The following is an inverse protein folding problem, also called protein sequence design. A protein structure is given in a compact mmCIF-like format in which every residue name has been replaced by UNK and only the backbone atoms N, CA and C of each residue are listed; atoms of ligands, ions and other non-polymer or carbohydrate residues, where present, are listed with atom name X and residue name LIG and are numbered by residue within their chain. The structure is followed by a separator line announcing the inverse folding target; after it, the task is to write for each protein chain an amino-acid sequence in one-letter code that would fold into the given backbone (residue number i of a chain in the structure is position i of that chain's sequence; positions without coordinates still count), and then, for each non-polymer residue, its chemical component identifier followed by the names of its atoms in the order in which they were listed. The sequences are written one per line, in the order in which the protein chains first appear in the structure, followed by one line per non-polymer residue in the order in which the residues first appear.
data_IF_405034245035
#
_entry.id   IF_405034245035
#
_cell.length_a   1.000
_cell.length_b   1.000
_cell.length_c   1.000
_cell.angle_alpha   90.00
_cell.angle_beta   90.00
_cell.angle_gamma   90.00
#
_symmetry.space_group_name_H-M   'P 1'
#
loop_
_entity.id
_entity.type
_entity.pdbx_description
1 polymer ?
#
# COMPACT_ATOMS: atom_id res chain seq x y z
N UNK A 1 -10.38 -31.89 4.45
CA UNK A 1 -10.51 -30.98 4.87
C UNK A 1 -9.74 -29.92 5.49
N UNK A 2 -8.80 -28.98 5.26
CA UNK A 2 -8.44 -28.61 6.73
C UNK A 2 -8.78 -26.91 7.03
N UNK A 3 -9.15 -26.71 7.73
CA UNK A 3 -9.67 -25.11 7.95
C UNK A 3 -8.60 -24.69 8.61
N UNK A 4 -8.42 -23.17 7.65
CA UNK A 4 -7.57 -22.29 8.38
C UNK A 4 -8.30 -21.39 9.17
N UNK A 5 -8.57 -21.23 10.27
CA UNK A 5 -9.41 -19.97 11.15
C UNK A 5 -8.01 -19.12 11.54
N UNK A 6 -7.91 -17.72 10.74
CA UNK A 6 -6.73 -17.20 11.03
C UNK A 6 -7.42 -16.46 12.53
N UNK A 7 -7.05 -17.16 13.65
CA UNK A 7 -7.59 -15.79 14.77
C UNK A 7 -6.49 -14.87 14.67
N UNK A 8 -7.98 -13.64 14.85
CA UNK A 8 -6.48 -12.33 15.19
C UNK A 8 -5.91 -12.06 16.26
N UNK A 9 -4.78 -11.86 16.05
CA UNK A 9 -4.12 -11.30 17.67
C UNK A 9 -4.28 -10.13 18.04
N UNK A 10 -5.03 -9.87 18.73
CA UNK A 10 -5.56 -8.30 19.84
C UNK A 10 -4.52 -8.79 21.11
N UNK A 11 -3.75 -7.58 21.15
CA UNK A 11 -2.92 -7.30 21.84
C UNK A 11 -3.29 -6.16 22.72
N UNK A 12 -4.49 -6.72 24.13
CA UNK A 12 -4.94 -5.77 24.55
C UNK A 12 -4.21 -6.05 26.03
N UNK A 13 -3.47 -4.88 26.22
CA UNK A 13 -2.17 -4.36 27.30
C UNK A 13 -3.15 -4.36 28.30
N UNK A 14 -3.09 -5.48 29.14
CA UNK A 14 -3.83 -5.19 30.58
C UNK A 14 -3.00 -5.97 31.69
N UNK A 15 -2.48 -5.03 32.59
CA UNK A 15 -2.04 -5.35 33.89
C UNK A 15 -2.00 -6.47 34.61
N UNK A 16 -1.27 -7.35 34.81
CA UNK A 16 -1.04 -7.85 35.95
C UNK A 16 -1.32 -9.28 36.43
N UNK A 17 -0.57 -10.57 35.81
CA UNK A 17 0.09 -11.81 36.83
C UNK A 17 1.33 -11.89 36.26
N UNK A 18 2.38 -12.23 37.26
CA UNK A 18 3.61 -12.40 37.19
C UNK A 18 3.83 -13.98 36.84
N UNK A 19 4.09 -14.01 35.06
CA UNK A 19 4.63 -15.31 34.46
C UNK A 19 5.72 -15.02 34.18
N UNK A 20 6.47 -15.43 34.65
CA UNK A 20 7.75 -15.48 34.47
C UNK A 20 8.52 -15.93 32.78
N UNK A 21 8.35 -15.57 32.16
CA UNK A 21 8.54 -16.21 30.45
C UNK A 21 9.86 -16.41 30.90
N UNK A 22 10.52 -17.59 30.91
CA UNK A 22 12.10 -18.02 30.54
C UNK A 22 11.98 -17.71 29.40
N UNK A 23 12.91 -16.77 28.44
CA UNK A 23 13.76 -15.99 27.49
C UNK A 23 14.20 -17.16 27.71
N UNK A 24 14.58 -18.25 27.23
CA UNK A 24 15.83 -19.39 27.05
C UNK A 24 16.79 -18.31 25.99
N UNK A 25 17.69 -18.16 26.78
CA UNK A 25 18.78 -17.08 25.94
C UNK A 25 19.05 -17.55 25.07
N UNK A 26 18.95 -18.37 24.27
CA UNK A 26 18.91 -18.19 22.98
C UNK A 26 17.82 -18.52 21.51
N UNK A 27 17.40 -17.18 22.09
CA UNK A 27 16.51 -16.66 21.38
C UNK A 27 17.63 -15.38 20.30
N UNK A 28 18.74 -15.80 20.23
CA UNK A 28 19.99 -15.05 19.54
C UNK A 28 19.04 -14.59 17.76
N UNK A 29 18.77 -13.82 17.48
CA UNK A 29 18.72 -14.10 15.73
C UNK A 29 20.19 -13.64 15.36
N UNK A 30 20.35 -14.75 14.96
CA UNK A 30 21.91 -14.72 14.15
C UNK A 30 22.00 -14.01 12.59
N UNK A 31 20.85 -13.45 12.12
CA UNK A 31 20.68 -12.54 11.08
C UNK A 31 21.77 -11.74 11.01
N UNK A 32 22.25 -10.96 11.70
CA UNK A 32 23.69 -9.69 11.51
C UNK A 32 24.62 -10.48 11.34
N UNK A 33 24.73 -11.74 12.47
CA UNK A 33 25.95 -12.30 12.20
C UNK A 33 26.63 -13.46 10.97
N UNK A 34 25.51 -13.32 10.23
CA UNK A 34 25.44 -13.87 8.50
C UNK A 34 25.45 -13.05 7.92
N UNK A 35 25.37 -11.73 7.62
CA UNK A 35 25.62 -10.57 7.35
C UNK A 35 27.62 -10.93 6.35
N UNK A 36 27.85 -10.57 5.73
CA UNK A 36 28.61 -10.90 4.98
C UNK A 36 29.75 -9.99 5.19
N UNK A 37 30.45 -9.81 5.84
CA UNK A 37 30.96 -8.92 6.54
C UNK A 37 32.59 -8.00 5.55
N UNK A 38 32.34 -8.70 4.45
CA UNK A 38 33.63 -8.36 3.76
C UNK A 38 32.76 -7.02 2.37
N UNK A 39 33.07 -5.91 3.41
CA UNK A 39 33.25 -4.71 2.26
C UNK A 39 34.64 -4.01 1.96
N UNK A 40 34.93 -4.80 0.46
CA UNK A 40 35.66 -4.49 0.06
C UNK A 40 35.89 -4.87 -1.86
N UNK A 41 34.71 -5.67 -2.43
CA UNK A 41 34.48 -5.49 -3.74
C UNK A 41 33.19 -4.72 -4.09
N UNK A 42 33.18 -3.53 -3.82
CA UNK A 42 32.29 -2.74 -4.61
C UNK A 42 33.48 -1.97 -5.61
N UNK A 43 34.01 -2.84 -6.64
CA UNK A 43 34.21 -2.21 -8.35
C UNK A 43 33.23 -1.41 -8.28
N UNK A 44 34.19 -0.05 -8.41
CA UNK A 44 33.58 1.25 -9.24
C UNK A 44 33.37 0.33 -10.37
N UNK A 45 31.99 -0.30 -10.84
CA UNK A 45 31.82 -0.03 -12.00
C UNK A 45 30.57 1.14 -12.33
N UNK A 46 31.56 1.92 -13.38
CA UNK A 46 30.89 3.05 -13.80
C UNK A 46 28.71 2.85 -13.65
N UNK A 47 28.32 3.91 -12.87
CA UNK A 47 26.97 3.88 -12.64
C UNK A 47 25.95 3.35 -13.77
N UNK A 48 25.61 2.07 -14.14
CA UNK A 48 24.61 1.68 -15.18
C UNK A 48 23.17 2.57 -14.45
N UNK A 49 23.45 3.31 -15.74
CA UNK A 49 22.19 4.74 -15.95
C UNK A 49 21.08 4.10 -15.38
N UNK A 50 19.93 5.20 -14.06
CA UNK A 50 19.40 5.02 -13.34
C UNK A 50 18.07 4.10 -14.00
N UNK A 51 17.89 3.10 -13.25
CA UNK A 51 16.50 2.07 -13.90
C UNK A 51 14.98 3.24 -13.91
N UNK A 52 14.75 4.19 -13.29
CA UNK A 52 14.03 4.87 -13.53
C UNK A 52 13.65 5.60 -14.38
N UNK A 53 14.70 5.77 -15.44
CA UNK A 53 14.39 6.83 -16.55
C UNK A 53 13.22 6.23 -17.50
N UNK A 54 12.92 5.00 -17.65
CA UNK A 54 12.02 4.42 -18.18
C UNK A 54 10.67 3.89 -17.79
N UNK A 55 10.42 4.24 -16.92
CA UNK A 55 8.58 3.87 -15.54
C UNK A 55 7.88 4.82 -15.93
N UNK A 56 6.90 4.67 -16.09
CA UNK A 56 6.25 5.98 -16.17
C UNK A 56 5.58 5.57 -14.79
N UNK A 57 5.37 6.84 -13.74
CA UNK A 57 4.56 7.10 -12.51
C UNK A 57 3.60 7.76 -12.58
N UNK A 58 2.26 6.78 -12.38
CA UNK A 58 1.07 7.66 -11.56
C UNK A 58 0.90 7.43 -10.22
N UNK A 59 0.11 8.24 -9.80
CA UNK A 59 -0.50 8.61 -8.29
C UNK A 59 -2.01 8.17 -8.53
N UNK A 60 -2.49 7.66 -7.62
CA UNK A 60 -4.10 7.27 -7.90
C UNK A 60 -4.39 7.56 -5.83
N UNK A 61 -5.65 8.23 -5.55
CA UNK A 61 -6.06 8.28 -4.24
C UNK A 61 -7.31 7.62 -4.45
N UNK A 62 -6.76 6.16 -2.97
CA UNK A 62 -7.50 5.49 -3.75
C UNK A 62 -8.89 6.12 -2.46
N UNK A 63 -10.37 5.83 -2.44
CA UNK A 63 -11.44 6.88 -1.62
C UNK A 63 -12.30 5.67 -1.20
N UNK A 64 -12.40 4.35 -1.70
CA UNK A 64 -13.33 3.28 -1.21
C UNK A 64 -12.78 2.11 -2.40
N UNK A 65 -13.44 1.00 -1.85
CA UNK A 65 -13.44 -0.21 -2.75
C UNK A 65 -14.79 -1.23 -1.46
N UNK A 66 -15.52 -1.52 -2.91
CA UNK A 66 -17.35 -2.54 -2.93
C UNK A 66 -17.02 -3.59 -3.38
N UNK A 67 -17.84 -4.48 -2.71
CA UNK A 67 -18.14 -5.38 -3.64
C UNK A 67 -19.10 -5.23 -4.79
N UNK A 68 -19.87 -4.46 -4.75
CA UNK A 68 -20.99 -3.84 -5.02
C UNK A 68 -20.56 -2.83 -6.20
N UNK A 69 -21.07 -2.46 -7.87
CA UNK A 69 -20.44 -1.63 -9.27
C UNK A 69 -22.03 -0.52 -8.40
N UNK A 70 -23.01 -1.03 -7.59
CA UNK A 70 -23.77 0.62 -7.36
C UNK A 70 -23.04 1.44 -6.41
N UNK A 71 -22.49 0.93 -5.27
CA UNK A 71 -22.20 1.92 -4.73
C UNK A 71 -20.70 2.25 -4.72
N UNK A 72 -19.99 1.64 -5.40
CA UNK A 72 -19.07 2.21 -6.65
C UNK A 72 -18.96 3.65 -7.29
N UNK A 73 -20.25 3.41 -8.27
CA UNK A 73 -20.84 4.86 -9.04
C UNK A 73 -21.02 5.71 -8.48
N UNK A 74 -22.19 5.64 -7.24
CA UNK A 74 -22.72 6.64 -6.37
C UNK A 74 -21.38 7.24 -5.81
N UNK A 75 -20.39 6.82 -5.64
CA UNK A 75 -19.43 7.39 -4.63
C UNK A 75 -18.53 8.42 -5.83
N UNK A 76 -18.26 7.80 -6.92
CA UNK A 76 -17.95 8.26 -8.31
C UNK A 76 -18.61 9.28 -8.73
N UNK A 77 -19.59 9.60 -8.80
CA UNK A 77 -20.79 10.44 -9.20
C UNK A 77 -20.49 11.39 -7.95
N UNK A 78 -20.38 11.34 -6.43
CA UNK A 78 -20.16 12.70 -5.45
C UNK A 78 -19.56 12.87 -5.69
N UNK A 79 -18.29 12.67 -6.02
CA UNK A 79 -16.57 12.95 -6.34
C UNK A 79 -16.55 13.78 -7.88
N UNK A 80 -17.72 13.21 -8.36
CA UNK A 80 -17.52 14.40 -10.09
C UNK A 80 -18.30 15.20 -9.80
N UNK A 81 -19.38 15.81 -8.66
CA UNK A 81 -20.06 16.46 -8.13
C UNK A 81 -19.32 17.71 -7.43
N UNK A 82 -18.38 17.00 -6.53
CA UNK A 82 -17.38 18.44 -6.16
C UNK A 82 -16.02 18.52 -7.12
N UNK A 83 -16.27 17.93 -8.20
CA UNK A 83 -14.95 18.82 -9.31
C UNK A 83 -14.02 17.53 -9.41
N UNK A 84 -13.89 16.08 -8.51
CA UNK A 84 -12.87 15.54 -8.37
C UNK A 84 -13.09 14.40 -9.71
N UNK A 85 -12.13 14.19 -10.66
CA UNK A 85 -11.96 12.93 -11.43
C UNK A 85 -11.76 12.06 -10.76
N UNK A 86 -12.71 10.70 -10.85
CA UNK A 86 -12.54 9.66 -10.32
C UNK A 86 -12.88 8.63 -11.25
N UNK A 87 -11.98 7.38 -10.94
CA UNK A 87 -12.48 6.13 -11.71
C UNK A 87 -12.46 4.79 -10.68
N UNK A 88 -13.36 3.78 -11.74
CA UNK A 88 -13.45 2.59 -10.99
C UNK A 88 -12.49 1.68 -11.55
N UNK A 89 -11.72 0.93 -10.46
CA UNK A 89 -11.11 -0.27 -11.28
C UNK A 89 -11.23 -1.66 -10.31
N UNK A 90 -11.72 -2.28 -11.58
CA UNK A 90 -12.08 -3.56 -10.86
C UNK A 90 -11.61 -4.73 -11.19
N UNK A 91 -11.19 -5.44 -9.95
CA UNK A 91 -10.06 -6.90 -9.56
C UNK A 91 -10.85 -8.10 -9.29
N UNK A 92 -10.75 -8.88 -9.80
CA UNK A 92 -10.82 -10.27 -8.98
C UNK A 92 -9.98 -10.56 -7.89
N UNK A 93 -10.05 -10.81 -6.66
CA UNK A 93 -9.49 -11.41 -5.52
C UNK A 93 -9.76 -12.81 -5.32
N UNK A 94 -9.39 -13.95 -5.42
CA UNK A 94 -9.93 -14.81 -5.74
C UNK A 94 -11.42 -15.19 -6.17
N UNK A 95 -12.60 -15.75 -5.17
CA UNK A 95 -13.72 -15.88 -5.73
C UNK A 95 -14.83 -14.23 -5.67
N UNK A 96 -14.15 -13.71 -4.91
CA UNK A 96 -14.51 -11.62 -5.01
C UNK A 96 -14.10 -11.20 -5.85
N UNK A 97 -15.11 -9.87 -6.00
CA UNK A 97 -14.91 -8.96 -7.65
C UNK A 97 -14.62 -7.79 -6.64
N UNK A 98 -13.68 -6.81 -6.55
CA UNK A 98 -13.70 -5.34 -5.57
C UNK A 98 -13.61 -4.48 -7.13
N UNK A 99 -14.43 -3.43 -6.41
CA UNK A 99 -14.56 -2.18 -7.30
C UNK A 99 -13.93 -1.05 -6.51
N UNK A 100 -12.54 -0.50 -6.76
CA UNK A 100 -11.95 0.18 -5.81
C UNK A 100 -12.50 1.98 -6.89
N UNK A 101 -12.82 2.53 -6.10
CA UNK A 101 -12.93 4.11 -6.60
C UNK A 101 -11.84 5.00 -6.40
N UNK A 102 -10.86 5.34 -7.23
CA UNK A 102 -9.72 5.90 -6.91
C UNK A 102 -10.09 7.74 -7.61
N UNK A 103 -9.06 8.53 -7.19
CA UNK A 103 -9.25 9.42 -8.18
C UNK A 103 -7.57 9.90 -8.56
N UNK A 104 -7.77 10.25 -9.84
CA UNK A 104 -6.48 10.64 -10.30
C UNK A 104 -6.41 9.53 -12.01
N UNK A 105 -5.48 9.96 -12.90
CA UNK A 105 -3.94 9.49 -12.10
C UNK A 105 -3.66 11.10 -11.85
N UNK A 106 -2.14 11.47 -11.01
CA UNK A 106 -1.57 12.55 -10.78
C UNK A 106 -0.14 11.94 -11.38
N UNK A 107 0.48 12.95 -12.40
CA UNK A 107 2.16 12.44 -12.19
C UNK A 107 3.02 12.96 -11.43
N UNK A 108 2.44 14.00 -10.55
CA UNK A 108 3.40 14.75 -9.49
C UNK A 108 2.93 14.27 -8.09
N UNK A 109 3.66 13.83 -7.23
CA UNK A 109 3.47 13.09 -5.68
C UNK A 109 2.87 14.47 -4.72
N UNK A 110 3.45 15.32 -5.32
CA UNK A 110 2.67 16.72 -4.36
C UNK A 110 1.30 17.12 -4.80
N UNK A 111 1.17 17.26 -6.03
CA UNK A 111 -0.21 17.43 -6.52
C UNK A 111 -0.67 16.73 -5.88
N UNK A 112 -0.65 15.15 -6.16
CA UNK A 112 -1.69 13.75 -5.42
C UNK A 112 -1.81 14.20 -3.83
N UNK A 113 -0.62 14.58 -3.06
CA UNK A 113 -0.76 15.16 -1.64
C UNK A 113 -2.08 15.98 -1.37
N UNK A 114 -1.72 17.16 -1.85
CA UNK A 114 -2.63 18.09 -1.67
C UNK A 114 -4.10 17.47 -2.42
N UNK A 115 -4.50 16.87 -3.00
CA UNK A 115 -5.92 16.24 -3.52
C UNK A 115 -6.37 15.70 -2.39
N UNK A 116 -5.10 14.74 -1.82
CA UNK A 116 -5.50 13.70 -0.66
C UNK A 116 -6.24 14.34 0.39
N UNK A 117 -5.46 15.32 0.54
CA UNK A 117 -5.26 16.36 1.67
C UNK A 117 -6.88 17.08 2.03
N UNK A 118 -7.41 17.40 0.25
CA UNK A 118 -8.74 18.28 -0.07
C UNK A 118 -9.77 17.39 0.36
N UNK A 119 -9.45 15.91 -0.41
CA UNK A 119 -10.58 14.90 -0.15
C UNK A 119 -10.54 14.60 1.67
N UNK A 120 -9.81 14.37 2.16
CA UNK A 120 -10.26 14.36 3.56
C UNK A 120 -11.08 15.63 4.34
N UNK A 121 -10.63 16.34 3.39
CA UNK A 121 -11.14 18.11 4.37
C UNK A 121 -12.63 17.65 4.08
N UNK A 122 -12.78 17.76 2.86
CA UNK A 122 -14.58 16.84 2.04
C UNK A 122 -14.94 15.85 3.04
N UNK A 123 -14.46 15.24 3.94
CA UNK A 123 -14.95 13.96 4.73
C UNK A 123 -14.74 12.64 4.22
N UNK A 124 -13.97 13.11 3.18
CA UNK A 124 -13.71 11.40 2.47
C UNK A 124 -12.44 10.54 3.20
N UNK A 125 -12.02 9.54 3.12
CA UNK A 125 -11.15 8.37 3.47
C UNK A 125 -10.27 8.49 2.08
N UNK A 126 -9.15 8.74 2.17
CA UNK A 126 -7.81 8.58 1.25
C UNK A 126 -6.86 7.80 1.81
N UNK A 127 -6.10 7.31 0.38
CA UNK A 127 -5.33 6.27 0.89
C UNK A 127 -4.68 6.50 -0.81
N UNK A 128 -2.88 7.20 -0.67
CA UNK A 128 -2.21 7.47 -1.69
C UNK A 128 -1.32 5.86 -2.08
N UNK A 129 -1.56 5.76 -3.33
CA UNK A 129 -1.03 4.77 -3.82
C UNK A 129 0.03 5.04 -5.18
N UNK A 130 0.99 4.76 -5.23
CA UNK A 130 2.04 4.97 -6.43
C UNK A 130 2.15 3.74 -7.69
N UNK A 131 1.32 3.86 -8.79
CA UNK A 131 1.55 3.00 -9.64
C UNK A 131 2.40 3.12 -10.57
N UNK A 132 3.64 2.01 -10.74
CA UNK A 132 4.70 2.75 -11.71
C UNK A 132 4.57 1.65 -12.85
N UNK A 133 4.57 1.66 -13.68
CA UNK A 133 4.34 0.86 -15.05
C UNK A 133 5.46 0.98 -16.38
N UNK A 134 6.05 -0.10 -16.31
CA UNK A 134 7.16 -0.51 -17.13
C UNK A 134 6.77 0.44 -18.54
N UNK A 135 7.81 1.43 -19.28
CA UNK A 135 7.29 1.98 -20.61
C UNK A 135 7.24 1.10 -21.27
N UNK A 136 6.49 0.56 -22.12
CA UNK A 136 6.37 -0.06 -23.22
C UNK A 136 7.42 0.34 -24.68
N UNK A 137 8.56 -0.12 -25.15
CA UNK A 137 9.01 -0.30 -26.17
C UNK A 137 8.03 -0.32 -27.95
#
# INVERSE_FOLDING_TARGET
SKETEGACVEVNSSVGQEDVINIDEDTSFDFYDTLPKESSVYKEEKVKQDPDKNRDVDFYIQVGAFSEESPADNLKAKLALMGFESVIMSARIGENVFHRVSVGPYQDYERAKEMSEKLMKEGFKSNLVKLTRPKGN
#
